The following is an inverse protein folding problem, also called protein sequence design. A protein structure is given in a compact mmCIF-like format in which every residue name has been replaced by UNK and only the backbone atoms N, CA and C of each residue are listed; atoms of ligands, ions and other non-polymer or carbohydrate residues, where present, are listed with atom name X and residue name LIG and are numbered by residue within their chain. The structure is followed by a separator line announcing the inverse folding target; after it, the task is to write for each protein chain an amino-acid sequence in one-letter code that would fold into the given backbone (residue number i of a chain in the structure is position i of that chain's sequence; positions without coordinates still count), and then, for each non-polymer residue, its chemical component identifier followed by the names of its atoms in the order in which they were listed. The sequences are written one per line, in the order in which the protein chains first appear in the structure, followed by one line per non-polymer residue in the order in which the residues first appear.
data_IF_987714544814
#
_entry.id   IF_987714544814
#
_cell.length_a   1.000
_cell.length_b   1.000
_cell.length_c   1.000
_cell.angle_alpha   90.00
_cell.angle_beta   90.00
_cell.angle_gamma   90.00
#
_symmetry.space_group_name_H-M   'P 1'
#
loop_
_entity.id
_entity.type
_entity.pdbx_description
1 polymer ?
#
# COMPACT_ATOMS: atom_id res chain seq x y z
N UNK A 1 32.92 21.94 -27.68
CA UNK A 1 32.03 22.49 -26.63
C UNK A 1 31.74 21.41 -25.64
N UNK A 2 32.62 20.86 -24.56
CA UNK A 2 32.59 19.61 -23.70
C UNK A 2 30.88 19.57 -22.95
N UNK A 3 30.43 19.21 -22.84
CA UNK A 3 28.97 18.92 -22.09
C UNK A 3 29.19 18.84 -20.84
N UNK A 4 29.51 20.26 -20.18
CA UNK A 4 29.21 20.03 -18.45
C UNK A 4 27.98 19.55 -18.11
N UNK A 5 27.97 18.58 -18.51
CA UNK A 5 27.02 17.39 -17.31
C UNK A 5 27.19 17.69 -16.14
N UNK A 6 26.10 18.19 -15.26
CA UNK A 6 25.52 18.46 -14.07
C UNK A 6 25.69 17.14 -13.35
N UNK A 7 26.06 16.83 -12.14
CA UNK A 7 26.28 15.73 -11.46
C UNK A 7 24.63 15.20 -10.82
N UNK A 8 24.52 14.14 -11.26
CA UNK A 8 22.84 13.94 -10.92
C UNK A 8 23.11 12.84 -9.68
N UNK A 9 22.47 13.41 -8.55
CA UNK A 9 22.46 12.77 -7.15
C UNK A 9 20.61 11.95 -6.95
N UNK A 10 20.94 10.65 -7.20
CA UNK A 10 19.35 9.95 -6.79
C UNK A 10 19.22 9.28 -5.50
N UNK A 11 18.26 9.92 -4.84
CA UNK A 11 17.59 8.92 -3.85
C UNK A 11 16.02 8.03 -3.84
N UNK A 12 15.98 7.13 -3.22
CA UNK A 12 15.03 6.17 -3.25
C UNK A 12 14.68 6.24 -1.85
N UNK A 13 13.13 6.39 -1.52
CA UNK A 13 12.77 6.72 -0.03
C UNK A 13 11.20 5.92 0.01
N UNK A 14 11.57 4.73 0.19
CA UNK A 14 10.13 4.01 0.46
C UNK A 14 9.03 4.72 1.38
N UNK A 15 7.90 4.61 1.30
CA UNK A 15 6.85 5.48 1.86
C UNK A 15 6.49 4.37 3.47
N UNK A 16 6.42 2.93 3.26
CA UNK A 16 5.53 2.39 4.19
C UNK A 16 7.26 1.40 5.22
N UNK A 17 7.79 0.97 4.62
CA UNK A 17 9.00 0.43 5.55
C UNK A 17 10.37 1.30 5.67
N UNK A 18 10.45 2.35 5.25
CA UNK A 18 11.62 3.42 5.48
C UNK A 18 12.50 3.65 5.01
N UNK A 19 13.08 2.37 3.91
CA UNK A 19 14.04 2.40 3.44
C UNK A 19 14.95 3.41 2.77
N UNK A 20 15.96 3.73 2.54
CA UNK A 20 16.56 4.55 1.70
C UNK A 20 17.27 4.01 1.00
N UNK A 21 17.93 4.24 -0.37
CA UNK A 21 18.75 4.21 -1.30
C UNK A 21 19.86 5.17 -1.77
N UNK A 22 20.70 5.18 -1.83
CA UNK A 22 21.62 6.23 -2.78
C UNK A 22 21.69 5.34 -4.34
N UNK A 23 21.85 6.66 -5.28
CA UNK A 23 22.15 6.26 -6.69
C UNK A 23 21.33 4.85 -7.33
N UNK A 24 20.93 3.45 -6.39
CA UNK A 24 20.64 2.23 -7.18
C UNK A 24 19.49 1.95 -5.85
N UNK A 25 18.41 1.09 -6.82
CA UNK A 25 17.58 0.65 -5.77
C UNK A 25 17.56 -0.44 -5.20
N UNK A 26 17.63 -1.07 -4.58
CA UNK A 26 17.37 -2.71 -4.09
C UNK A 26 15.88 -2.87 -4.07
N UNK A 27 15.69 -3.98 -5.69
CA UNK A 27 14.31 -4.58 -5.90
C UNK A 27 13.87 -5.46 -5.36
N UNK A 28 15.05 -5.82 -4.17
CA UNK A 28 14.35 -7.04 -3.44
C UNK A 28 13.83 -6.62 -2.02
N UNK A 29 13.94 -5.08 -1.76
CA UNK A 29 12.88 -4.85 -1.20
C UNK A 29 11.42 -3.75 -1.51
N UNK A 30 10.56 -4.95 -1.52
CA UNK A 30 9.11 -4.56 -1.73
C UNK A 30 8.75 -3.30 -1.22
N UNK A 31 7.96 -2.36 -1.10
CA UNK A 31 7.71 -1.01 -0.94
C UNK A 31 7.07 -0.16 -2.70
N UNK A 32 7.04 1.30 -2.03
CA UNK A 32 6.41 2.05 -2.80
C UNK A 32 7.52 3.40 -2.79
N UNK A 33 8.49 3.82 -3.44
CA UNK A 33 9.43 4.23 -3.10
C UNK A 33 9.33 5.78 -4.10
N UNK A 34 9.88 6.85 -3.68
CA UNK A 34 9.66 8.05 -4.18
C UNK A 34 11.25 8.31 -4.29
N UNK A 35 11.61 8.22 -6.00
CA UNK A 35 12.73 8.61 -6.29
C UNK A 35 12.70 10.09 -6.86
N UNK A 36 14.12 10.78 -6.12
CA UNK A 36 14.53 12.07 -6.45
C UNK A 36 15.64 11.88 -6.93
N UNK A 37 15.40 13.12 -8.34
CA UNK A 37 16.68 13.73 -8.75
C UNK A 37 17.18 14.58 -9.01
N UNK A 38 18.47 14.91 -8.14
CA UNK A 38 18.77 16.26 -7.87
C UNK A 38 20.23 16.38 -8.66
N UNK A 39 20.23 17.68 -9.44
CA UNK A 39 21.64 18.35 -10.04
C UNK A 39 21.71 19.91 -9.37
N UNK A 40 22.99 19.95 -8.78
CA UNK A 40 23.36 21.08 -8.34
C UNK A 40 24.60 21.85 -9.37
N UNK A 41 23.93 22.94 -9.94
CA UNK A 41 24.88 23.48 -10.87
C UNK A 41 26.22 24.41 -10.18
N UNK A 42 27.22 24.81 -10.93
CA UNK A 42 28.54 25.62 -10.08
C UNK A 42 28.14 26.94 -9.23
N UNK A 43 27.32 27.50 -9.20
CA UNK A 43 26.38 28.55 -8.38
C UNK A 43 25.70 28.23 -7.46
N UNK A 44 25.55 27.04 -7.21
CA UNK A 44 24.95 26.24 -5.95
C UNK A 44 23.28 26.07 -5.96
N UNK A 45 22.90 26.68 -7.06
CA UNK A 45 21.55 26.60 -7.19
C UNK A 45 21.18 24.86 -8.05
N UNK A 46 20.03 24.48 -6.88
CA UNK A 46 19.66 22.59 -7.35
C UNK A 46 18.09 22.74 -8.10
N UNK A 47 18.15 21.96 -8.49
CA UNK A 47 16.45 21.77 -9.33
C UNK A 47 16.46 19.87 -8.82
N UNK A 48 14.69 19.90 -8.66
CA UNK A 48 14.54 18.51 -8.16
C UNK A 48 13.78 18.10 -8.70
N UNK A 49 13.82 16.64 -10.00
CA UNK A 49 12.83 16.14 -10.04
C UNK A 49 11.89 14.69 -8.95
N UNK A 50 10.57 14.21 -9.10
CA UNK A 50 9.94 13.40 -8.38
C UNK A 50 9.74 12.05 -9.24
N UNK A 51 9.67 10.93 -9.15
CA UNK A 51 9.38 9.86 -9.55
C UNK A 51 8.84 8.76 -8.45
N UNK A 52 7.59 8.26 -8.58
CA UNK A 52 7.20 6.84 -8.26
C UNK A 52 7.74 5.54 -8.44
N UNK A 53 8.18 4.85 -7.75
CA UNK A 53 8.55 3.68 -8.23
C UNK A 53 8.04 2.33 -7.48
N UNK A 54 7.24 1.44 -7.79
CA UNK A 54 6.68 0.20 -7.16
C UNK A 54 7.61 -0.73 -7.50
N UNK A 55 8.06 -1.70 -5.96
CA UNK A 55 8.80 -2.40 -5.95
C UNK A 55 7.89 -3.69 -5.24
N UNK A 56 7.65 -4.63 -5.86
CA UNK A 56 6.64 -5.43 -5.59
C UNK A 56 6.87 -7.06 -6.24
N UNK A 57 6.54 -7.92 -5.46
CA UNK A 57 6.66 -9.61 -5.86
C UNK A 57 4.82 -9.63 -6.56
N UNK A 58 5.22 -10.67 -7.09
CA UNK A 58 3.93 -11.39 -7.17
C UNK A 58 3.95 -13.01 -6.53
N UNK A 59 2.95 -13.13 -5.30
CA UNK A 59 2.80 -14.55 -5.17
C UNK A 59 1.93 -15.03 -5.71
N UNK A 60 1.88 -15.98 -5.00
CA UNK A 60 1.09 -17.59 -5.88
C UNK A 60 0.02 -17.79 -5.63
N UNK A 61 -0.83 -16.43 -4.57
CA UNK A 61 -2.14 -16.78 -3.11
C UNK A 61 -2.20 -18.28 -2.89
N UNK A 62 -1.28 -19.08 -2.83
CA UNK A 62 -1.32 -20.54 -2.44
C UNK A 62 -0.26 -20.59 -1.09
N UNK A 63 1.14 -19.87 -1.18
CA UNK A 63 2.13 -19.72 -0.65
C UNK A 63 2.64 -18.99 0.09
N UNK A 64 2.31 -17.59 -0.52
CA UNK A 64 2.41 -16.18 -0.55
C UNK A 64 1.36 -15.64 -1.19
N UNK A 65 1.07 -14.12 -0.20
CA UNK A 65 0.03 -13.27 -0.24
C UNK A 65 0.70 -12.20 -1.08
N UNK A 66 1.82 -11.90 -0.74
CA UNK A 66 2.66 -10.98 -1.21
C UNK A 66 2.22 -10.11 -2.99
N UNK A 67 2.33 -8.81 -2.69
CA UNK A 67 1.80 -8.51 -4.50
C UNK A 67 0.88 -6.91 -4.44
N UNK A 68 0.94 -6.71 -5.82
CA UNK A 68 0.57 -5.25 -5.84
C UNK A 68 -0.74 -5.89 -6.79
N UNK A 69 -2.02 -5.14 -6.04
CA UNK A 69 -3.26 -5.49 -6.03
C UNK A 69 -3.93 -4.20 -6.73
N UNK A 70 -5.18 -4.20 -7.64
CA UNK A 70 -5.65 -3.34 -7.93
C UNK A 70 -6.62 -3.50 -6.56
N UNK A 71 -7.28 -1.95 -6.49
CA UNK A 71 -8.29 -2.17 -5.15
C UNK A 71 -9.88 -1.29 -5.96
N UNK A 72 -10.89 -2.50 -5.59
CA UNK A 72 -12.27 -2.00 -5.38
C UNK A 72 -12.60 -1.97 -3.81
N UNK A 73 -13.42 -0.92 -3.42
CA UNK A 73 -13.79 -0.64 -1.83
C UNK A 73 -15.29 0.06 -1.75
N UNK A 74 -15.80 -0.43 -0.61
CA UNK A 74 -17.14 -0.02 -0.48
C UNK A 74 -17.22 0.27 1.11
N UNK A 75 -17.65 1.59 1.75
CA UNK A 75 -18.05 2.02 2.86
C UNK A 75 -19.27 1.21 3.85
N UNK A 76 -19.25 0.82 4.92
CA UNK A 76 -20.42 0.47 5.46
C UNK A 76 -21.33 -0.57 4.87
N UNK A 77 -20.81 -1.86 3.48
CA UNK A 77 -21.87 -2.84 2.71
C UNK A 77 -22.70 -1.86 1.72
N UNK A 78 -22.10 -0.95 1.20
CA UNK A 78 -23.40 0.24 0.29
C UNK A 78 -22.56 0.11 -1.26
N UNK A 79 -23.41 -0.24 -2.18
CA UNK A 79 -22.76 0.40 -3.55
C UNK A 79 -24.36 0.54 -3.50
N UNK A 80 -23.99 2.71 -4.40
CA UNK A 80 -25.01 2.98 -5.29
C UNK A 80 -26.10 3.82 -4.29
N UNK A 81 -26.24 5.15 -5.20
CA UNK A 81 -27.21 6.25 -4.49
C UNK A 81 -27.20 7.09 -3.14
N UNK A 82 -26.18 7.71 -2.99
CA UNK A 82 -24.77 7.52 -3.61
C UNK A 82 -24.06 6.47 -2.82
N UNK A 83 -24.23 5.31 -3.06
CA UNK A 83 -23.32 4.51 -2.26
C UNK A 83 -22.47 4.70 -3.34
N UNK A 84 -21.12 4.77 -2.93
CA UNK A 84 -19.58 5.39 -2.97
C UNK A 84 -19.03 4.07 -3.48
N UNK A 85 -19.20 3.37 -4.24
CA UNK A 85 -18.45 2.35 -4.65
C UNK A 85 -16.90 3.12 -5.16
N UNK A 86 -15.59 2.69 -4.75
CA UNK A 86 -14.77 2.91 -5.74
C UNK A 86 -13.84 1.90 -6.12
N UNK A 87 -14.25 1.66 -7.25
CA UNK A 87 -13.72 0.48 -8.04
C UNK A 87 -12.39 1.01 -8.71
N UNK A 88 -11.58 -0.21 -8.42
CA UNK A 88 -10.70 0.17 -9.22
C UNK A 88 -9.29 1.45 -9.11
N UNK A 89 -9.61 1.86 -7.79
CA UNK A 89 -9.10 3.35 -7.45
C UNK A 89 -7.56 3.54 -8.04
N UNK A 90 -6.29 2.47 -7.42
CA UNK A 90 -5.42 2.13 -7.74
C UNK A 90 -4.64 1.36 -6.87
N UNK A 91 -3.30 0.80 -6.97
CA UNK A 91 -2.73 0.20 -6.19
C UNK A 91 -2.74 -0.12 -4.57
N UNK A 92 -2.62 -1.29 -3.94
CA UNK A 92 -2.78 -1.56 -2.67
C UNK A 92 -1.42 -2.87 -2.83
N UNK A 93 -0.67 -2.17 -1.75
CA UNK A 93 0.80 -3.49 -1.80
C UNK A 93 0.71 -4.15 -0.41
N UNK A 94 0.90 -5.71 -1.08
CA UNK A 94 1.12 -6.56 0.61
C UNK A 94 2.60 -6.94 0.76
N UNK A 95 3.44 -6.65 1.43
CA UNK A 95 4.01 -7.22 1.56
C UNK A 95 4.49 -8.20 2.68
N UNK A 96 5.61 -9.28 2.25
CA UNK A 96 6.07 -10.04 3.36
C UNK A 96 7.08 -9.42 4.56
N UNK A 97 7.39 -9.82 5.84
CA UNK A 97 7.79 -9.35 6.56
C UNK A 97 9.18 -9.97 6.76
N UNK A 98 10.11 -10.08 7.39
CA UNK A 98 11.02 -10.96 8.00
C UNK A 98 10.81 -12.26 8.23
N UNK A 99 9.60 -12.28 9.52
CA UNK A 99 9.34 -12.62 10.36
C UNK A 99 8.25 -13.80 9.50
N UNK A 100 7.76 -13.85 8.40
CA UNK A 100 6.94 -14.45 7.61
C UNK A 100 5.43 -13.80 7.91
N UNK A 101 5.52 -12.68 8.52
CA UNK A 101 3.83 -11.78 8.46
C UNK A 101 4.10 -10.87 7.31
N UNK A 102 2.93 -10.60 6.94
CA UNK A 102 2.38 -9.93 6.14
C UNK A 102 2.28 -8.00 6.31
N UNK A 103 2.67 -7.14 5.75
CA UNK A 103 1.76 -5.60 6.61
C UNK A 103 0.92 -5.51 4.81
N UNK A 104 0.23 -4.36 5.01
CA UNK A 104 -0.49 -3.55 3.64
C UNK A 104 -0.20 -2.51 3.73
N UNK A 105 -0.20 -1.44 2.46
CA UNK A 105 0.22 -0.09 2.22
C UNK A 105 -1.10 0.63 2.77
N UNK A 106 -2.37 0.23 2.34
CA UNK A 106 -3.47 0.91 3.10
C UNK A 106 -4.32 -0.06 3.55
N UNK A 107 -4.61 -0.29 4.82
CA UNK A 107 -5.68 -1.27 5.33
C UNK A 107 -7.31 -0.71 5.43
N UNK A 108 -7.59 0.55 4.29
CA UNK A 108 -8.81 0.91 4.26
C UNK A 108 -8.94 1.00 2.74
N UNK A 109 -7.94 -0.15 1.75
CA UNK A 109 -8.05 -0.08 0.17
C UNK A 109 -8.19 0.78 -0.81
N UNK A 110 -7.94 2.39 0.10
CA UNK A 110 -7.33 3.14 -0.95
C UNK A 110 -8.34 4.29 -1.07
N UNK A 111 -9.53 4.15 0.01
CA UNK A 111 -10.94 4.97 -0.23
C UNK A 111 -10.88 5.93 0.16
N UNK A 112 -9.78 6.89 1.10
CA UNK A 112 -9.55 7.87 1.23
C UNK A 112 -8.31 8.59 0.25
N UNK A 113 -8.01 7.90 0.36
CA UNK A 113 -5.80 8.02 -0.11
C UNK A 113 -6.56 8.57 -1.80
N UNK A 114 -6.64 7.35 -2.58
CA UNK A 114 -6.94 7.36 -3.74
C UNK A 114 -8.58 8.03 -4.06
N UNK A 115 -9.72 7.07 -3.99
CA UNK A 115 -11.01 7.39 -3.60
C UNK A 115 -11.51 8.93 -3.09
N UNK A 116 -11.13 9.52 -2.01
CA UNK A 116 -11.34 11.20 -1.75
C UNK A 116 -9.73 11.65 -2.17
N UNK A 117 -8.83 11.33 -3.00
CA UNK A 117 -7.89 12.04 -2.88
C UNK A 117 -6.99 13.33 -2.10
N UNK A 118 -6.79 12.39 -0.71
CA UNK A 118 -6.45 13.60 0.35
C UNK A 118 -5.11 12.68 0.84
N UNK A 119 -4.37 13.22 0.39
CA UNK A 119 -2.79 12.70 0.61
C UNK A 119 -2.35 12.36 2.49
N UNK A 120 -1.86 11.27 2.62
CA UNK A 120 -1.37 11.14 3.80
C UNK A 120 -2.17 10.22 4.79
N UNK A 121 -3.66 9.86 4.07
CA UNK A 121 -5.39 9.63 4.77
C UNK A 121 -4.95 7.65 4.84
N UNK A 122 -4.00 6.83 3.96
CA UNK A 122 -3.81 6.02 4.04
C UNK A 122 -3.53 5.35 5.50
N UNK A 123 -3.51 4.18 5.94
CA UNK A 123 -3.90 3.29 7.04
C UNK A 123 -2.66 1.81 7.03
N UNK A 124 -1.52 2.81 6.79
CA UNK A 124 -0.11 1.47 6.38
C UNK A 124 0.16 0.74 7.91
N UNK A 125 0.56 -0.63 7.32
CA UNK A 125 1.26 -1.27 8.32
C UNK A 125 0.21 -2.91 8.38
N UNK A 126 -0.02 -3.00 9.91
CA UNK A 126 -0.71 -3.74 10.46
C UNK A 126 0.44 -5.53 10.37
N UNK A 127 -0.48 -6.05 11.19
CA UNK A 127 -0.19 -7.61 10.98
C UNK A 127 -0.74 -8.27 10.52
N UNK A 128 -0.51 -9.53 9.51
CA UNK A 128 -1.39 -10.45 9.13
C UNK A 128 -0.75 -11.43 8.99
N UNK A 129 -1.41 -12.46 9.66
CA UNK A 129 -0.53 -13.91 9.91
C UNK A 129 -1.08 -14.84 9.30
N UNK A 130 -0.32 -15.45 8.05
CA UNK A 130 -1.21 -16.39 7.43
C UNK A 130 -0.57 -17.97 7.85
N UNK A 131 -2.07 -18.20 8.85
CA UNK A 131 -1.42 -19.77 9.25
C UNK A 131 -1.63 -20.66 8.40
N UNK A 132 -2.39 -20.95 7.64
CA UNK A 132 -2.88 -21.19 6.11
C UNK A 132 -3.49 -21.02 5.20
N UNK A 133 -2.76 -20.02 4.20
CA UNK A 133 -3.34 -19.86 2.99
C UNK A 133 -4.22 -20.70 2.47
N UNK A 134 -4.30 -21.60 2.01
CA UNK A 134 -5.22 -22.82 1.30
C UNK A 134 -6.47 -22.74 2.02
N UNK A 135 -6.36 -22.27 3.31
CA UNK A 135 -7.59 -23.13 4.33
C UNK A 135 -8.11 -21.25 4.88
N UNK A 136 -7.59 -20.45 3.93
CA UNK A 136 -8.03 -18.89 4.82
C UNK A 136 -8.33 -19.06 5.98
N UNK A 137 -7.47 -19.47 6.80
CA UNK A 137 -7.16 -19.28 8.31
C UNK A 137 -6.04 -18.31 8.16
N UNK A 138 -6.08 -17.02 9.08
CA UNK A 138 -5.40 -15.67 9.07
C UNK A 138 -5.79 -15.13 10.33
N UNK A 139 -4.84 -14.21 11.13
CA UNK A 139 -5.14 -13.35 12.33
C UNK A 139 -4.49 -12.57 12.31
N UNK A 140 -4.79 -11.29 12.68
CA UNK A 140 -4.85 -9.68 12.59
C UNK A 140 -4.60 -9.25 13.84
N UNK A 141 -3.39 -10.06 14.65
CA UNK A 141 -3.53 -9.69 15.84
C UNK A 141 -3.20 -7.98 16.01
N UNK A 142 -2.98 -7.10 14.89
CA UNK A 142 -2.10 -5.54 15.34
C UNK A 142 -3.72 -4.43 15.25
N UNK A 143 -3.71 -3.37 15.77
CA UNK A 143 -4.63 -2.15 15.75
C UNK A 143 -4.06 -1.61 14.84
N UNK A 144 -4.38 -0.48 13.98
CA UNK A 144 -3.87 -0.32 12.63
C UNK A 144 -4.44 1.76 13.40
N UNK A 145 -4.28 2.96 12.76
CA UNK A 145 -4.30 4.01 12.92
C UNK A 145 -4.04 4.38 11.52
N UNK A 146 -5.39 5.63 11.41
CA UNK A 146 -5.06 6.64 10.48
C UNK A 146 -4.46 7.73 10.35
N UNK A 147 -3.20 8.04 9.15
CA UNK A 147 -2.14 9.04 10.18
C UNK A 147 -3.17 10.49 9.66
N UNK A 148 -4.12 10.55 8.93
CA UNK A 148 -4.44 11.80 8.62
C UNK A 148 -6.18 12.26 9.88
N UNK A 149 -6.98 11.06 9.80
CA UNK A 149 -7.82 11.32 10.53
C UNK A 149 -7.80 10.50 12.41
N UNK A 150 -6.76 9.86 12.70
CA UNK A 150 -6.81 9.51 13.54
C UNK A 150 -8.03 7.60 13.83
N UNK A 151 -8.21 7.82 15.06
CA UNK A 151 -8.50 6.27 15.19
C UNK A 151 -8.29 5.31 15.29
N UNK A 152 -8.93 3.94 15.47
CA UNK A 152 -8.48 3.23 15.58
C UNK A 152 -8.89 1.81 14.26
N UNK A 153 -7.96 1.16 13.64
CA UNK A 153 -8.53 0.07 12.62
C UNK A 153 -8.00 -0.69 13.33
N UNK A 154 -8.97 -1.82 12.63
CA UNK A 154 -8.32 -3.02 12.68
C UNK A 154 -9.15 -3.92 11.40
N UNK A 155 -7.85 -5.17 10.59
CA UNK A 155 -8.64 -6.17 9.58
C UNK A 155 -9.27 -6.89 10.85
N UNK A 156 -10.71 -7.69 9.93
CA UNK A 156 -11.30 -8.28 10.99
C UNK A 156 -11.44 -9.69 9.76
N UNK A 157 -11.17 -9.30 8.71
CA UNK A 157 -11.86 -10.63 7.94
C UNK A 157 -10.42 -10.30 6.70
N UNK A 158 -10.04 -11.70 6.11
CA UNK A 158 -9.79 -11.83 4.96
C UNK A 158 -10.08 -13.09 4.40
N UNK A 159 -10.29 -13.50 2.99
CA UNK A 159 -10.58 -14.11 2.47
C UNK A 159 -9.63 -14.33 1.18
N UNK A 160 -8.45 -15.12 0.80
CA UNK A 160 -7.52 -15.61 -0.38
C UNK A 160 -8.30 -16.34 -1.54
N UNK A 161 -8.43 -15.93 -2.89
CA UNK A 161 -9.39 -16.36 -4.03
C UNK A 161 -8.17 -16.89 -5.03
N UNK A 162 -7.15 -17.75 -4.87
CA UNK A 162 -6.56 -17.97 -5.74
C UNK A 162 -6.37 -18.61 -7.47
N UNK A 163 -8.09 -18.98 -7.44
CA UNK A 163 -8.54 -19.33 -8.64
C UNK A 163 -8.67 -17.82 -9.33
N UNK A 164 -9.70 -16.45 -8.64
CA UNK A 164 -9.67 -15.87 -8.99
C UNK A 164 -8.54 -14.63 -9.34
N UNK A 165 -7.09 -14.34 -8.55
CA UNK A 165 -6.33 -13.86 -8.26
C UNK A 165 -6.48 -13.15 -7.32
N UNK A 166 -7.27 -12.85 -6.58
CA UNK A 166 -8.03 -12.01 -5.68
C UNK A 166 -8.13 -12.66 -3.82
N UNK A 167 -8.00 -10.83 -3.48
CA UNK A 167 -8.23 -11.01 -2.20
C UNK A 167 -9.61 -10.19 -1.21
N UNK A 168 -10.51 -11.01 -0.55
CA UNK A 168 -11.19 -9.75 -0.08
C UNK A 168 -11.12 -9.69 1.22
N UNK A 169 -10.93 -8.44 2.10
CA UNK A 169 -10.41 -8.07 2.47
C UNK A 169 -11.80 -6.90 3.86
N UNK A 170 -11.84 -7.29 4.86
CA UNK A 170 -12.68 -6.30 5.61
C UNK A 170 -12.01 -5.57 6.95
N UNK A 171 -12.00 -4.10 6.98
CA UNK A 171 -11.36 -3.50 7.94
C UNK A 171 -12.82 -2.87 8.51
N UNK A 172 -12.46 -2.86 9.96
CA UNK A 172 -13.58 -1.66 11.15
C UNK A 172 -12.62 -0.45 11.27
N UNK A 173 -13.13 0.45 11.33
CA UNK A 173 -12.35 1.80 11.43
C UNK A 173 -13.29 2.33 12.99
N UNK A 174 -12.80 2.81 14.00
CA UNK A 174 -13.30 3.27 14.92
C UNK A 174 -13.04 4.84 14.56
N UNK A 175 -13.63 5.67 14.07
CA UNK A 175 -13.08 6.71 13.74
C UNK A 175 -12.93 7.84 15.01
N UNK A 176 -14.03 8.01 15.93
CA UNK A 176 -13.82 8.35 17.24
C UNK A 176 -15.32 7.68 18.30
N UNK A 177 -15.42 7.93 19.80
CA UNK A 177 -16.24 6.99 20.07
C UNK A 177 -17.42 6.88 19.93
N UNK A 178 -18.07 7.14 18.74
CA UNK A 178 -19.49 7.29 18.73
C UNK A 178 -19.58 6.83 17.11
N UNK A 179 -18.40 6.87 15.93
CA UNK A 179 -18.88 6.52 15.22
C UNK A 179 -17.51 5.32 14.20
N UNK A 180 -18.21 4.60 13.88
CA UNK A 180 -17.88 3.11 13.38
C UNK A 180 -18.03 2.75 11.97
N UNK A 181 -17.16 2.68 11.13
CA UNK A 181 -16.87 2.54 9.36
C UNK A 181 -16.65 0.70 9.43
N UNK A 182 -16.94 0.44 8.47
CA UNK A 182 -16.23 -1.15 7.99
C UNK A 182 -16.01 -0.47 6.76
N UNK A 183 -14.89 -1.22 5.74
CA UNK A 183 -14.38 -1.36 4.96
C UNK A 183 -14.55 -2.69 4.16
N UNK A 184 -15.24 -2.66 3.17
CA UNK A 184 -15.08 -3.70 2.62
C UNK A 184 -14.54 -3.86 0.97
N UNK A 185 -13.18 -4.52 0.98
CA UNK A 185 -12.13 -4.59 0.03
C UNK A 185 -11.91 -5.77 -0.62
N UNK A 186 -11.75 -5.24 -2.14
CA UNK A 186 -11.61 -6.17 -3.42
C UNK A 186 -10.48 -6.15 -3.60
N UNK A 187 -9.19 -6.90 -4.13
CA UNK A 187 -8.00 -7.17 -4.05
C UNK A 187 -8.02 -7.96 -5.21
N UNK A 188 -7.95 -7.17 -6.40
CA UNK A 188 -7.61 -8.17 -7.79
C UNK A 188 -5.31 -7.79 -7.97
N UNK A 189 -5.12 -8.88 -8.02
CA UNK A 189 -3.40 -8.83 -8.11
C UNK A 189 -3.01 -8.84 -9.31
N UNK A 190 -2.33 -8.03 -10.10
CA UNK A 190 -1.56 -7.12 -10.74
C UNK A 190 -0.06 -8.21 -11.13
N UNK A 191 -0.26 -8.93 -12.27
CA UNK A 191 0.72 -10.23 -13.00
C UNK A 191 1.77 -8.94 -13.45
N UNK A 192 3.33 -9.42 -13.74
CA UNK A 192 4.23 -8.91 -14.40
C UNK A 192 5.49 -9.47 -14.45
#
# INVERSE_FOLDING_TARGET
MTENEVPLEVQFSGQYRGNTFENILDTNVSDIYTQEFTATNQEGFSRTLIREVIVAETGDLTNSIAGLYRSTVFRNGVQGNPASAYTNIEYILIWENEDGTYGISDAFGGWYLFGRAIPGSETPGGIIIANNIPANDFDFPATLSNSYFGGEAQITQMTVNPADNSIDLTTVWQADVSTTYTFDIHLEQVQF
#
